data_IF_758122682750
#
_entry.id   IF_758122682750
#
_cell.length_a   1.000
_cell.length_b   1.000
_cell.length_c   1.000
_cell.angle_alpha   90.00
_cell.angle_beta   90.00
_cell.angle_gamma   90.00
#
_symmetry.space_group_name_H-M   'P 1'
#
loop_
_entity.id
_entity.type
_entity.pdbx_description
1 polymer ?
#
# COMPACT_ATOMS: atom_id res chain seq x y z
N UNK A 1 3.02 -4.59 -21.56
CA UNK A 1 2.94 -4.18 -20.31
C UNK A 1 2.60 -2.62 -20.11
N UNK A 2 1.27 -3.09 -19.45
CA UNK A 2 0.36 -1.74 -19.80
C UNK A 2 0.72 -0.61 -18.52
N UNK A 3 0.59 0.68 -18.78
CA UNK A 3 0.91 2.16 -18.14
C UNK A 3 0.37 1.85 -16.50
N UNK A 4 -0.39 1.32 -16.45
CA UNK A 4 -0.96 1.11 -15.15
C UNK A 4 0.01 -0.23 -13.95
N UNK A 5 0.71 -1.20 -15.42
CA UNK A 5 1.11 -2.00 -14.30
C UNK A 5 2.75 -1.33 -14.19
N UNK A 6 3.29 -0.72 -15.37
CA UNK A 6 4.53 -0.04 -14.83
C UNK A 6 4.38 0.68 -13.88
N UNK A 7 3.45 1.36 -13.40
CA UNK A 7 3.32 2.44 -12.11
C UNK A 7 3.63 1.52 -11.18
N UNK A 8 2.13 0.31 -10.98
CA UNK A 8 2.92 -0.49 -9.63
C UNK A 8 3.94 -0.88 -9.69
N UNK A 9 4.43 -1.96 -10.73
CA UNK A 9 5.81 -2.29 -10.09
C UNK A 9 7.01 -1.39 -10.15
N UNK A 10 6.83 0.06 -10.53
CA UNK A 10 7.78 0.81 -10.00
C UNK A 10 7.61 1.61 -8.59
N UNK A 11 6.85 1.09 -7.95
CA UNK A 11 6.64 1.44 -7.15
C UNK A 11 6.65 0.34 -6.04
N UNK A 12 5.96 -0.57 -6.18
CA UNK A 12 6.66 -2.13 -5.48
C UNK A 12 8.07 -2.07 -5.40
N UNK A 13 8.81 -1.93 -6.39
CA UNK A 13 9.99 -1.92 -6.29
C UNK A 13 10.68 -1.08 -5.51
N UNK A 14 10.54 -0.06 -4.89
CA UNK A 14 10.74 1.18 -3.74
C UNK A 14 9.88 0.86 -2.53
N UNK A 15 8.72 -0.34 -2.13
CA UNK A 15 8.32 -0.22 -1.25
C UNK A 15 7.92 -1.90 -1.32
N UNK A 16 9.26 -3.01 -1.04
CA UNK A 16 9.11 -3.90 -1.68
C UNK A 16 8.97 -5.11 -0.59
N UNK A 17 8.77 -4.87 0.67
CA UNK A 17 8.33 -5.29 1.68
C UNK A 17 6.91 -4.80 2.36
N UNK A 18 6.48 -4.05 1.49
CA UNK A 18 5.44 -3.62 2.15
C UNK A 18 3.84 -3.75 1.01
N UNK A 19 2.73 -3.43 1.79
CA UNK A 19 1.53 -4.19 0.90
C UNK A 19 1.12 -2.65 0.24
N UNK A 20 0.98 -2.96 -0.70
CA UNK A 20 0.81 -1.60 -1.90
C UNK A 20 -0.20 -1.17 -2.53
N UNK A 21 -1.32 -0.59 -1.71
CA UNK A 21 -2.54 -0.03 -2.29
C UNK A 21 -2.76 1.18 -3.12
N UNK A 22 -3.23 1.01 -3.96
CA UNK A 22 -2.90 1.37 -5.39
C UNK A 22 -4.57 2.40 -5.66
N UNK A 23 -4.47 3.68 -5.15
CA UNK A 23 -5.95 4.29 -5.62
C UNK A 23 -6.25 4.47 -7.26
N UNK A 24 -7.26 3.55 -7.35
CA UNK A 24 -7.96 3.53 -9.20
C UNK A 24 -9.41 3.75 -8.77
N UNK A 25 -10.50 5.19 -9.22
CA UNK A 25 -11.55 5.05 -9.23
C UNK A 25 -11.71 5.42 -7.62
N UNK A 26 -12.52 4.62 -7.44
CA UNK A 26 -13.53 4.29 -6.28
C UNK A 26 -12.81 3.57 -4.89
N UNK A 27 -11.62 2.76 -5.06
CA UNK A 27 -11.30 1.63 -4.47
C UNK A 27 -9.35 1.97 -4.27
N UNK A 28 -9.28 1.22 -3.39
CA UNK A 28 -7.29 0.89 -3.11
C UNK A 28 -7.73 -0.26 -3.90
N UNK A 29 -6.70 -0.95 -4.67
CA UNK A 29 -6.42 -1.87 -5.59
C UNK A 29 -5.19 -2.14 -5.27
N UNK A 30 -4.53 -3.71 -4.65
CA UNK A 30 -4.10 -4.86 -4.46
C UNK A 30 -3.87 -5.49 -6.35
N UNK A 31 -2.08 -5.73 -6.13
CA UNK A 31 -1.84 -6.70 -7.07
C UNK A 31 -1.00 -8.29 -6.09
N UNK A 32 -1.11 -8.67 -7.29
CA UNK A 32 -0.04 -10.12 -7.14
C UNK A 32 -0.25 -10.69 -6.04
N UNK A 33 0.96 -10.42 -4.80
CA UNK A 33 1.08 -11.65 -3.58
C UNK A 33 0.38 -10.23 -2.69
N UNK A 34 0.52 -9.15 -3.08
CA UNK A 34 0.07 -8.11 -2.15
C UNK A 34 -1.64 -8.44 -2.22
N UNK A 35 -2.25 -8.56 -3.09
CA UNK A 35 -3.57 -9.33 -3.26
C UNK A 35 -4.14 -10.15 -2.74
N UNK A 36 -3.40 -11.71 -2.71
CA UNK A 36 -3.64 -12.42 -1.75
C UNK A 36 -3.78 -12.13 -0.13
N UNK A 37 -2.63 -11.55 0.11
CA UNK A 37 -2.17 -11.05 1.37
C UNK A 37 -3.33 -10.45 1.93
N UNK A 38 -4.14 -9.21 1.21
CA UNK A 38 -5.21 -8.78 1.58
C UNK A 38 -6.42 -9.26 1.52
N UNK A 39 -6.78 -10.39 0.47
CA UNK A 39 -7.45 -10.93 0.37
C UNK A 39 -7.76 -11.79 1.35
N UNK A 40 -6.59 -12.95 1.86
CA UNK A 40 -6.66 -13.56 3.23
C UNK A 40 -6.92 -12.86 4.79
N UNK A 41 -6.17 -11.72 4.97
CA UNK A 41 -6.46 -11.18 5.99
C UNK A 41 -7.66 -9.71 6.24
N UNK A 42 -8.05 -9.57 4.77
CA UNK A 42 -9.18 -9.03 5.34
C UNK A 42 -10.24 -9.08 4.72
N UNK A 43 -10.24 -10.56 4.71
CA UNK A 43 -11.57 -11.61 3.93
C UNK A 43 -12.20 -11.65 3.14
N UNK A 44 -11.49 -10.72 1.97
CA UNK A 44 -12.25 -9.88 0.76
C UNK A 44 -12.21 -10.66 -0.76
N UNK A 45 -13.27 -10.69 -1.56
CA UNK A 45 -12.65 -11.62 -2.50
C UNK A 45 -11.45 -11.27 -3.67
N UNK A 46 -10.76 -12.79 -3.33
CA UNK A 46 -9.42 -12.70 -4.83
C UNK A 46 -9.82 -12.72 -6.05
N UNK A 47 -9.79 -11.55 -6.97
CA UNK A 47 -10.37 -11.39 -8.25
C UNK A 47 -8.87 -11.77 -9.15
N UNK A 48 -9.09 -11.52 -10.57
CA UNK A 48 -8.30 -11.78 -11.47
C UNK A 48 -8.38 -10.44 -12.52
N UNK A 49 -7.17 -9.56 -12.87
CA UNK A 49 -7.34 -8.20 -13.51
C UNK A 49 -6.22 -8.70 -14.58
N UNK A 50 -6.94 -8.70 -16.17
CA UNK A 50 -6.32 -8.33 -17.40
C UNK A 50 -5.51 -7.66 -17.42
N UNK A 51 -3.97 -7.43 -17.51
CA UNK A 51 -3.06 -6.98 -17.62
C UNK A 51 -2.12 -6.82 -18.51
N UNK A 52 -2.29 -6.79 -19.52
CA UNK A 52 -1.72 -6.83 -21.09
C UNK A 52 -2.28 -7.88 -21.41
N UNK A 53 -1.69 -8.51 -22.50
CA UNK A 53 -1.41 -9.72 -23.42
C UNK A 53 -1.84 -10.94 -22.90
N UNK A 54 -3.36 -10.96 -22.48
CA UNK A 54 -3.51 -12.25 -22.27
C UNK A 54 -3.46 -12.60 -20.50
N UNK A 55 -2.68 -12.50 -19.95
CA UNK A 55 -1.96 -12.29 -18.49
C UNK A 55 -3.13 -12.10 -17.64
N UNK A 56 -3.57 -12.58 -16.57
CA UNK A 56 -4.48 -12.36 -15.15
C UNK A 56 -3.88 -12.41 -14.43
N UNK A 57 -3.39 -11.32 -13.66
CA UNK A 57 -2.73 -11.10 -12.57
C UNK A 57 -3.85 -11.24 -11.25
N UNK A 58 -3.19 -11.49 -9.74
CA UNK A 58 -4.63 -11.57 -8.32
C UNK A 58 -4.73 -10.00 -7.89
N UNK A 59 -5.86 -9.82 -8.38
CA UNK A 59 -5.93 -8.37 -7.57
C UNK A 59 -7.43 -8.08 -6.65
N UNK A 60 -7.14 -7.60 -5.67
CA UNK A 60 -7.92 -7.51 -4.42
C UNK A 60 -8.35 -5.79 -4.15
N UNK A 61 -9.31 -5.39 -4.17
CA UNK A 61 -9.66 -4.09 -4.18
C UNK A 61 -10.45 -4.06 -2.98
N UNK A 62 -10.06 -3.13 -2.10
CA UNK A 62 -10.88 -2.30 -1.18
C UNK A 62 -11.53 -0.89 -1.29
N UNK A 63 -12.73 -0.54 -1.17
CA UNK A 63 -13.56 0.49 -1.35
C UNK A 63 -13.36 1.82 -0.76
N UNK A 64 -12.91 2.35 -1.37
CA UNK A 64 -12.20 4.26 -0.75
C UNK A 64 -12.57 4.64 0.61
N UNK A 65 -14.31 4.43 0.65
CA UNK A 65 -14.59 5.00 2.06
C UNK A 65 -14.28 3.69 3.17
N UNK A 66 -14.31 2.71 2.74
CA UNK A 66 -13.91 1.59 3.95
C UNK A 66 -12.54 1.12 4.57
N UNK A 67 -11.77 2.16 3.73
CA UNK A 67 -10.30 1.98 3.45
C UNK A 67 -9.66 1.97 5.17
N UNK A 68 -9.99 2.56 6.46
CA UNK A 68 -9.76 2.14 7.59
C UNK A 68 -9.39 1.42 7.91
N UNK A 69 -10.92 0.54 8.11
CA UNK A 69 -11.18 -0.67 8.48
C UNK A 69 -10.46 -1.48 8.23
N UNK A 70 -10.37 -1.60 6.82
CA UNK A 70 -9.22 -2.93 6.07
C UNK A 70 -7.49 -2.68 6.79
N UNK A 71 -7.18 -1.21 6.15
CA UNK A 71 -5.86 -1.14 6.66
C UNK A 71 -5.16 -1.29 7.97
N UNK A 72 -6.36 -0.80 9.42
CA UNK A 72 -6.26 -1.27 10.29
C UNK A 72 -6.30 -2.93 10.90
N UNK A 73 -6.78 -3.40 9.85
CA UNK A 73 -6.83 -4.78 10.05
C UNK A 73 -5.58 -5.45 9.28
N UNK A 74 -4.81 -4.88 8.24
CA UNK A 74 -3.25 -5.31 8.05
C UNK A 74 -2.25 -4.71 9.00
N UNK A 75 -2.69 -3.97 9.14
CA UNK A 75 -1.51 -3.24 9.99
C UNK A 75 -1.57 -4.13 11.85
N UNK A 76 -3.04 -4.17 11.78
CA UNK A 76 -3.15 -5.00 13.40
C UNK A 76 -2.47 -6.67 13.06
N UNK A 77 -2.15 -7.45 11.67
CA UNK A 77 -1.52 -8.61 11.70
C UNK A 77 -0.15 -8.24 11.13
N UNK A 78 0.34 -7.04 11.37
CA UNK A 78 1.72 -7.10 11.04
C UNK A 78 2.25 -6.30 9.89
N UNK A 79 1.56 -6.19 8.94
CA UNK A 79 1.30 -5.73 7.83
C UNK A 79 2.25 -4.20 7.38
N UNK A 80 3.38 -3.84 6.88
CA UNK A 80 3.25 -2.39 6.21
C UNK A 80 2.50 -2.18 5.39
N UNK A 81 1.82 -0.83 5.13
CA UNK A 81 0.91 -0.98 4.05
C UNK A 81 1.34 0.51 4.01
N UNK A 82 1.25 1.19 2.53
CA UNK A 82 1.72 2.11 1.54
C UNK A 82 0.17 2.52 0.30
N UNK A 83 -0.33 3.62 1.28
CA UNK A 83 -1.03 3.81 0.19
C UNK A 83 -0.58 5.10 -0.48
N UNK A 84 -1.29 5.03 -1.76
CA UNK A 84 -1.04 5.58 -2.90
C UNK A 84 -1.89 6.08 -3.52
N UNK A 85 -1.53 7.30 -3.78
CA UNK A 85 -3.03 8.91 -4.03
C UNK A 85 -2.31 9.00 -5.55
N UNK A 86 -3.07 9.45 -6.60
CA UNK A 86 -2.63 10.06 -7.91
C UNK A 86 -2.48 11.25 -7.75
N UNK A 87 -3.11 11.88 -7.26
CA UNK A 87 -2.99 13.45 -6.97
C UNK A 87 -3.24 14.17 -5.26
N UNK A 88 -2.61 14.52 -4.52
CA UNK A 88 -2.87 15.40 -3.29
C UNK A 88 -2.35 14.28 -2.24
N UNK A 89 -2.96 14.94 -0.86
CA UNK A 89 -2.24 13.66 0.33
C UNK A 89 -3.76 13.03 0.76
N UNK A 90 -3.30 12.13 0.48
CA UNK A 90 -4.39 10.44 1.31
C UNK A 90 -5.14 10.98 2.81
N UNK A 91 -5.40 11.88 2.22
CA UNK A 91 -6.53 12.63 3.93
C UNK A 91 -7.51 11.61 4.45
N UNK A 92 -7.59 10.37 3.47
CA UNK A 92 -9.19 9.44 3.95
C UNK A 92 -8.41 8.55 5.13
N UNK A 93 -7.03 8.52 5.07
CA UNK A 93 -6.73 7.38 5.96
C UNK A 93 -5.95 7.99 7.12
N UNK A 94 -6.51 9.34 7.34
CA UNK A 94 -6.31 10.13 8.79
C UNK A 94 -7.09 9.59 9.86
N UNK A 95 -6.75 9.60 11.38
CA UNK A 95 -7.23 8.86 12.27
C UNK A 95 -7.21 6.93 12.03
N UNK A 96 -6.37 6.83 11.11
CA UNK A 96 -6.05 5.25 10.99
C UNK A 96 -5.22 5.20 12.23
N UNK A 97 -5.53 3.21 13.11
CA UNK A 97 -4.81 3.39 14.05
C UNK A 97 -3.22 2.67 13.49
N UNK A 98 -2.26 3.08 13.97
CA UNK A 98 -1.14 3.23 13.26
C UNK A 98 -0.44 4.14 12.77
N UNK A 99 0.70 4.58 13.20
CA UNK A 99 1.51 5.31 12.35
C UNK A 99 2.55 5.48 10.84
N UNK A 100 1.77 6.37 10.57
CA UNK A 100 2.78 6.94 9.31
C UNK A 100 4.12 6.90 9.47
N UNK A 101 4.76 5.69 8.47
CA UNK A 101 6.14 6.27 8.86
C UNK A 101 6.54 7.14 7.78
N UNK A 102 5.99 7.53 6.35
CA UNK A 102 6.44 8.31 5.23
C UNK A 102 5.46 9.00 4.83
N UNK A 103 5.58 10.12 4.50
CA UNK A 103 4.82 10.80 3.14
C UNK A 103 5.71 11.01 2.47
N UNK A 104 5.34 10.70 1.24
CA UNK A 104 6.72 11.18 -0.04
C UNK A 104 5.95 11.23 -1.30
N UNK A 105 6.42 11.93 -2.05
CA UNK A 105 5.96 12.58 -3.13
C UNK A 105 6.79 11.54 -4.25
N UNK A 106 5.84 10.80 -5.14
CA UNK A 106 7.13 9.80 -5.85
C UNK A 106 7.72 10.86 -6.94
N UNK A 107 6.57 10.97 -7.63
CA UNK A 107 6.41 11.80 -8.76
C UNK A 107 5.30 12.89 -8.84
N UNK A 108 5.25 13.56 -10.18
CA UNK A 108 4.27 14.57 -10.17
C UNK A 108 2.55 13.79 -9.85
N UNK A 109 2.41 12.45 -9.93
CA UNK A 109 1.15 11.91 -9.96
C UNK A 109 0.90 11.37 -8.95
N UNK A 110 2.15 11.07 -7.80
CA UNK A 110 1.85 10.27 -6.95
C UNK A 110 2.40 10.63 -5.67
N UNK A 111 1.72 10.11 -4.53
CA UNK A 111 2.12 10.79 -3.23
C UNK A 111 1.50 9.28 -2.65
N UNK A 112 2.43 8.83 -1.42
CA UNK A 112 2.48 7.69 -0.94
C UNK A 112 2.79 7.89 0.79
N UNK A 113 1.70 7.28 1.38
CA UNK A 113 1.70 7.89 3.02
C UNK A 113 2.02 6.07 3.15
N UNK A 114 3.05 5.45 4.06
CA UNK A 114 3.27 4.49 4.54
C UNK A 114 2.96 4.28 6.17
N UNK A 115 2.18 2.96 6.14
CA UNK A 115 1.51 3.03 7.78
C UNK A 115 2.25 1.61 8.19
N UNK A 116 2.64 1.57 10.05
CA UNK A 116 3.08 0.11 10.57
C UNK A 116 2.41 0.83 11.73
N UNK A 117 2.31 -0.81 12.54
CA UNK A 117 1.92 -1.12 13.58
C UNK A 117 2.80 -0.03 14.83
N UNK A 118 2.41 0.75 15.48
CA UNK A 118 3.56 1.46 16.47
C UNK A 118 3.85 0.80 16.87
N UNK A 119 3.77 -0.46 17.32
CA UNK A 119 4.41 -1.87 18.41
C UNK A 119 6.13 -2.09 17.62
N UNK A 120 6.26 -1.70 16.28
CA UNK A 120 7.22 -2.30 14.95
C UNK A 120 7.93 -1.15 15.33
N UNK A 121 7.21 0.02 15.20
CA UNK A 121 8.56 1.16 15.80
C UNK A 121 9.46 1.26 16.47
N UNK A 122 8.92 0.10 17.70
CA UNK A 122 9.39 0.60 18.87
C UNK A 122 10.81 -0.63 18.74
N UNK A 123 10.70 -1.78 18.10
CA UNK A 123 11.19 -3.09 17.91
C UNK A 123 12.09 -2.68 16.67
N UNK A 124 12.27 -1.69 15.95
CA UNK A 124 12.77 -1.15 14.94
C UNK A 124 13.49 0.30 15.36
N UNK A 125 13.73 0.47 16.40
CA UNK A 125 13.98 1.97 17.23
C UNK A 125 15.30 1.78 16.84
N UNK A 126 16.38 0.96 17.05
CA UNK A 126 17.70 1.00 16.63
C UNK A 126 18.27 0.47 15.38
N UNK A 127 17.05 0.88 13.69
CA UNK A 127 17.65 0.52 12.98
C UNK A 127 17.04 1.98 12.69
N UNK A 128 16.76 3.22 12.86
CA UNK A 128 16.64 4.35 13.14
C UNK A 128 17.82 5.43 12.20
N UNK A 129 18.89 5.13 12.61
CA UNK A 129 19.96 5.23 11.67
C UNK A 129 19.63 4.77 10.19
N UNK A 130 19.60 3.67 9.64
CA UNK A 130 19.61 3.09 8.06
C UNK A 130 18.55 3.71 7.99
N UNK A 131 17.18 4.14 8.91
CA UNK A 131 15.77 5.06 7.95
C UNK A 131 16.59 6.05 8.18
N UNK A 132 17.27 6.97 8.78
CA UNK A 132 17.97 8.27 8.43
C UNK A 132 18.99 9.03 7.23
N UNK A 133 19.42 7.44 6.79
CA UNK A 133 20.43 7.78 6.01
C UNK A 133 19.54 7.90 4.84
N UNK A 134 18.53 6.81 4.69
CA UNK A 134 17.64 6.60 3.53
C UNK A 134 16.63 7.95 3.33
N UNK A 135 16.65 8.89 4.26
CA UNK A 135 16.00 9.72 3.73
C UNK A 135 16.77 11.05 3.60
N UNK A 136 18.02 10.91 3.63
CA UNK A 136 19.15 11.84 3.17
C UNK A 136 19.51 11.44 1.64
#
# INVERSE_FOLDING_TARGET
>A
MTPLQQQYLRIKKQFPATIVCFRLGDFYETFNDDAKTVSSVCNIVLTGREMGTGNRVPLAGVPYHAVDNYLAKLIQAGHKVAIVEQTGTPEKVAGVPGRALETRELDPFHMVVVFQHELCDILFFPLSSHLMAWWS
#
